data_IF_586964029044
#
_entry.id   IF_586964029044
#
_cell.length_a   1.000
_cell.length_b   1.000
_cell.length_c   1.000
_cell.angle_alpha   90.00
_cell.angle_beta   90.00
_cell.angle_gamma   90.00
#
_symmetry.space_group_name_H-M   'P 1'
#
loop_
_entity.id
_entity.type
_entity.pdbx_description
1 polymer ?
#
# COMPACT_ATOMS: atom_id res chain seq x y z
N UNK A 1 -17.23 -22.96 -3.79
CA UNK A 1 -15.81 -21.89 -4.56
C UNK A 1 -15.70 -20.35 -4.49
N UNK A 2 -15.12 -20.22 -3.07
CA UNK A 2 -14.43 -18.70 -3.26
C UNK A 2 -13.25 -18.57 -4.13
N UNK A 3 -13.36 -18.32 -5.35
CA UNK A 3 -12.16 -17.54 -5.81
C UNK A 3 -12.02 -16.11 -4.71
N UNK A 4 -11.27 -16.12 -4.09
CA UNK A 4 -10.80 -14.85 -3.23
C UNK A 4 -9.94 -14.20 -4.07
N UNK A 5 -11.10 -12.97 -4.43
CA UNK A 5 -10.73 -12.13 -5.31
C UNK A 5 -9.41 -11.59 -5.00
N UNK A 6 -8.44 -11.90 -5.87
CA UNK A 6 -6.71 -10.94 -5.96
C UNK A 6 -7.48 -9.83 -6.83
N UNK A 7 -7.06 -8.60 -6.47
CA UNK A 7 -7.13 -7.00 -6.72
C UNK A 7 -6.23 -6.22 -6.26
N UNK A 8 -5.62 -5.64 -7.40
CA UNK A 8 -4.52 -4.22 -6.61
C UNK A 8 -5.19 -3.73 -5.67
N UNK A 9 -3.94 -3.05 -5.47
CA UNK A 9 -3.94 -2.09 -4.01
C UNK A 9 -5.25 -0.94 -4.56
N UNK A 10 -6.12 -0.88 -3.41
CA UNK A 10 -7.22 0.21 -3.41
C UNK A 10 -7.44 1.33 -2.17
N UNK A 11 -8.23 2.37 -2.45
CA UNK A 11 -8.64 3.06 -1.34
C UNK A 11 -9.34 2.12 -0.22
N UNK A 12 -9.90 1.46 -0.57
CA UNK A 12 -10.77 0.73 -0.39
C UNK A 12 -10.59 -0.77 0.80
N UNK A 13 -9.57 -1.12 0.47
CA UNK A 13 -8.51 -2.07 1.17
C UNK A 13 -7.70 -1.06 2.47
N UNK A 14 -7.25 -0.08 1.60
CA UNK A 14 -6.61 0.83 2.57
C UNK A 14 -7.24 1.32 4.14
N UNK A 15 -8.54 1.37 3.43
CA UNK A 15 -9.59 1.95 4.69
C UNK A 15 -10.14 0.51 5.51
N UNK A 16 -10.26 -0.59 4.71
CA UNK A 16 -10.73 -1.78 5.56
C UNK A 16 -9.33 -2.01 6.23
N UNK A 17 -8.09 -1.99 6.21
CA UNK A 17 -6.77 -2.04 6.70
C UNK A 17 -6.69 -1.55 7.76
N UNK A 18 -7.07 -0.19 8.29
CA UNK A 18 -6.47 0.60 9.44
C UNK A 18 -7.46 1.07 9.57
N UNK A 19 -8.77 0.45 9.67
CA UNK A 19 -9.60 0.77 10.68
C UNK A 19 -9.99 1.95 10.87
N UNK A 20 -10.04 2.83 10.07
CA UNK A 20 -10.26 4.41 10.46
C UNK A 20 -11.99 4.20 11.69
N UNK A 21 -11.92 4.68 12.98
CA UNK A 21 -12.64 4.85 13.60
C UNK A 21 -14.22 5.54 12.55
N UNK A 22 -15.42 4.86 12.28
CA UNK A 22 -16.23 5.21 11.94
C UNK A 22 -16.83 6.32 13.15
N UNK A 23 -16.47 6.97 14.01
CA UNK A 23 -16.44 8.15 14.99
C UNK A 23 -16.55 9.62 14.21
N UNK A 24 -15.97 9.28 13.03
CA UNK A 24 -15.68 10.50 12.63
C UNK A 24 -16.97 11.13 11.32
N UNK A 25 -17.46 11.73 11.98
CA UNK A 25 -19.18 12.47 11.52
C UNK A 25 -18.82 13.39 9.79
N UNK A 26 -17.47 13.35 10.11
CA UNK A 26 -16.91 14.28 8.21
C UNK A 26 -15.87 12.84 7.71
N UNK A 27 -16.36 12.89 5.95
CA UNK A 27 -15.85 12.16 5.37
C UNK A 27 -14.66 12.89 4.91
N UNK A 28 -14.69 13.80 4.81
CA UNK A 28 -12.98 14.71 4.96
C UNK A 28 -11.88 14.38 5.72
N UNK A 29 -12.35 14.40 6.66
CA UNK A 29 -11.57 14.57 8.31
C UNK A 29 -10.86 12.66 8.24
N UNK A 30 -11.84 12.17 7.65
CA UNK A 30 -11.04 10.28 7.43
C UNK A 30 -10.50 10.55 6.51
N UNK A 31 -11.09 10.98 5.40
CA UNK A 31 -9.67 10.73 4.22
C UNK A 31 -8.46 11.64 4.54
N UNK A 32 -7.99 12.38 5.08
CA UNK A 32 -7.09 13.31 5.95
C UNK A 32 -6.56 12.57 6.58
N UNK A 33 -6.86 11.48 7.25
CA UNK A 33 -6.32 10.78 8.47
C UNK A 33 -5.64 9.28 7.93
N UNK A 34 -6.12 8.86 6.82
CA UNK A 34 -5.77 8.03 5.83
C UNK A 34 -4.57 8.79 5.01
N UNK A 35 -4.65 9.69 4.55
CA UNK A 35 -3.59 10.21 3.69
C UNK A 35 -2.38 10.95 4.09
N UNK A 36 -2.47 10.75 5.56
CA UNK A 36 -1.45 11.30 6.49
C UNK A 36 -1.09 9.87 6.97
N UNK A 37 -1.13 8.82 6.76
CA UNK A 37 -0.47 7.26 7.41
C UNK A 37 1.11 7.42 7.17
N UNK A 38 1.88 7.29 7.99
CA UNK A 38 2.81 7.02 7.31
C UNK A 38 3.30 5.60 7.40
N UNK A 39 2.48 4.10 8.11
CA UNK A 39 3.02 3.10 7.78
C UNK A 39 1.66 2.52 7.13
N UNK A 40 2.23 1.79 6.40
CA UNK A 40 0.84 1.38 5.42
C UNK A 40 0.87 -0.12 5.18
N UNK A 41 -0.47 -0.86 6.21
CA UNK A 41 0.09 -2.48 6.19
C UNK A 41 -1.00 -2.92 5.69
N UNK A 42 -0.71 -3.90 4.29
CA UNK A 42 -1.40 -4.40 3.53
C UNK A 42 -0.90 -6.01 3.26
N UNK A 43 -0.47 -6.78 4.35
CA UNK A 43 -0.20 -7.96 4.34
C UNK A 43 -0.76 -9.00 4.53
N UNK A 44 -1.43 -10.33 3.57
CA UNK A 44 -2.23 -10.83 3.48
C UNK A 44 -3.47 -10.84 2.92
N UNK A 45 -3.69 -9.47 2.01
CA UNK A 45 -4.80 -9.06 1.63
C UNK A 45 -4.89 -9.33 0.12
N UNK A 46 -4.01 -9.95 -0.16
CA UNK A 46 -4.36 -11.16 -1.99
C UNK A 46 -4.23 -9.78 -2.54
N UNK A 47 -3.34 -8.78 -2.60
CA UNK A 47 -2.66 -7.39 -3.85
C UNK A 47 -2.16 -8.46 -4.32
N UNK A 48 -2.24 -7.97 -5.78
CA UNK A 48 -1.42 -8.63 -7.07
C UNK A 48 -0.75 -7.51 -8.06
N UNK A 49 -0.92 -6.02 -7.33
CA UNK A 49 -0.41 -5.19 -8.03
C UNK A 49 -0.41 -4.29 -7.38
N UNK A 50 0.73 -3.02 -6.92
CA UNK A 50 0.51 -1.84 -6.06
C UNK A 50 0.61 -0.65 -7.70
N UNK A 51 -0.65 0.02 -6.87
CA UNK A 51 -1.35 1.16 -7.55
C UNK A 51 -2.16 1.46 -6.78
N UNK A 52 -2.89 2.81 -7.01
CA UNK A 52 -3.69 4.11 -6.43
C UNK A 52 -3.10 4.44 -5.00
N UNK A 53 -1.99 4.62 -5.34
CA UNK A 53 -0.69 5.23 -4.01
C UNK A 53 -0.14 6.81 -4.27
N UNK A 54 -0.68 7.13 -5.56
CA UNK A 54 -0.63 8.62 -5.20
C UNK A 54 -0.65 9.58 -4.82
N UNK A 55 -1.54 9.43 -3.91
CA UNK A 55 -2.04 10.30 -2.76
C UNK A 55 -1.47 10.44 -1.62
N UNK A 56 -0.69 8.78 -1.37
CA UNK A 56 0.25 9.01 -0.14
C UNK A 56 1.77 8.65 0.23
N UNK A 57 2.00 9.88 -0.01
CA UNK A 57 3.21 10.78 -0.22
C UNK A 57 3.81 11.08 1.12
N UNK A 58 3.24 10.90 2.40
CA UNK A 58 3.27 10.68 3.05
C UNK A 58 3.95 9.24 4.21
N UNK A 59 3.66 8.40 3.09
CA UNK A 59 4.36 6.73 3.79
C UNK A 59 5.58 6.76 3.40
N UNK A 60 6.50 6.20 4.89
CA UNK A 60 7.67 5.64 5.07
C UNK A 60 7.85 4.18 5.51
N UNK A 61 6.59 3.66 5.80
CA UNK A 61 6.81 2.17 5.87
C UNK A 61 5.75 1.65 4.50
N UNK A 62 6.17 0.72 4.13
CA UNK A 62 5.00 -0.25 3.18
C UNK A 62 5.14 -1.64 3.20
N UNK A 63 4.63 -1.86 4.17
CA UNK A 63 4.29 -3.98 4.57
C UNK A 63 3.34 -4.32 3.11
N UNK A 64 4.10 -5.01 2.76
CA UNK A 64 3.11 -5.96 1.34
C UNK A 64 3.38 -7.38 1.83
N UNK A 65 3.91 -7.90 2.78
CA UNK A 65 4.17 -9.35 2.76
C UNK A 65 2.59 -10.32 2.77
N UNK A 66 3.14 -11.64 2.39
CA UNK A 66 2.08 -12.69 2.16
C UNK A 66 0.90 -12.44 1.33
N UNK A 67 1.52 -11.20 -0.10
CA UNK A 67 0.48 -10.74 -1.28
C UNK A 67 0.69 -12.05 -2.34
N UNK A 68 -0.12 -11.76 -3.45
CA UNK A 68 0.52 -12.36 -4.68
C UNK A 68 1.42 -11.63 -5.61
N UNK A 69 2.10 -10.31 -5.52
CA UNK A 69 2.65 -8.88 -6.27
C UNK A 69 3.43 -9.52 -7.04
N UNK A 70 3.39 -9.80 -8.29
CA UNK A 70 4.44 -10.12 -9.38
C UNK A 70 5.57 -8.85 -9.99
N UNK A 71 5.08 -7.75 -9.95
CA UNK A 71 5.72 -6.67 -10.27
C UNK A 71 5.61 -5.64 -9.30
N UNK A 72 7.09 -5.09 -8.80
CA UNK A 72 7.42 -3.77 -8.24
C UNK A 72 6.93 -2.51 -9.30
N UNK A 73 5.93 -1.62 -9.24
CA UNK A 73 5.55 -0.66 -9.66
C UNK A 73 5.21 0.50 -8.93
N UNK A 74 4.52 1.65 -9.74
CA UNK A 74 3.74 2.53 -9.05
C UNK A 74 4.14 3.19 -7.69
N UNK A 75 5.83 3.33 -7.45
CA UNK A 75 6.24 3.84 -6.30
C UNK A 75 6.74 5.02 -6.19
N UNK A 76 6.82 5.59 -7.35
CA UNK A 76 6.89 7.50 -8.00
C UNK A 76 7.04 8.36 -6.56
N UNK A 77 5.46 8.15 -6.14
CA UNK A 77 5.00 8.89 -5.48
C UNK A 77 5.35 8.86 -3.76
N UNK A 78 5.71 7.43 -4.00
CA UNK A 78 6.69 7.33 -2.52
C UNK A 78 7.98 8.02 -1.71
N UNK A 79 8.22 9.20 -2.06
CA UNK A 79 9.13 9.70 -1.98
C UNK A 79 10.24 9.62 -0.46
N UNK A 80 9.24 9.43 0.50
CA UNK A 80 9.44 8.97 1.83
C UNK A 80 9.64 7.89 1.87
N UNK A 81 9.67 6.82 1.29
CA UNK A 81 9.42 5.58 1.46
C UNK A 81 11.13 5.31 2.00
N UNK A 82 11.35 4.30 3.60
CA UNK A 82 12.30 4.18 3.81
C UNK A 82 12.61 2.72 4.31
N UNK A 83 11.18 1.69 4.25
CA UNK A 83 10.92 0.34 4.30
C UNK A 83 10.11 0.13 3.35
N UNK A 84 10.64 -1.32 2.80
CA UNK A 84 9.69 -2.15 1.65
C UNK A 84 9.26 -3.28 1.95
N UNK A 85 8.39 -3.88 2.38
CA UNK A 85 8.67 -4.97 2.81
C UNK A 85 7.63 -6.20 1.49
N UNK A 86 8.13 -7.18 0.92
CA UNK A 86 7.46 -7.61 -0.29
C UNK A 86 8.04 -9.29 0.21
N UNK A 87 8.15 -9.66 1.62
CA UNK A 87 8.09 -11.09 1.73
C UNK A 87 7.29 -12.06 1.30
N UNK A 88 6.94 -13.41 0.98
CA UNK A 88 5.63 -14.27 0.91
C UNK A 88 4.95 -13.69 -0.80
N UNK A 89 6.14 -12.76 -1.34
CA UNK A 89 4.74 -12.34 -2.84
C UNK A 89 5.43 -13.40 -3.95
N UNK A 90 5.11 -13.00 -5.38
CA UNK A 90 5.40 -13.69 -6.32
C UNK A 90 6.19 -12.45 -7.36
N UNK A 91 7.27 -11.86 -6.92
CA UNK A 91 8.06 -10.38 -7.67
C UNK A 91 8.67 -11.35 -8.62
N UNK A 92 8.45 -11.03 -9.39
CA UNK A 92 9.55 -11.70 -11.12
C UNK A 92 10.45 -10.68 -11.40
N UNK A 93 9.70 -9.09 -11.47
CA UNK A 93 10.30 -7.73 -12.23
C UNK A 93 10.24 -6.96 -10.77
N UNK A 94 11.67 -6.34 -11.34
CA UNK A 94 11.68 -5.08 -10.03
C UNK A 94 12.12 -3.74 -10.83
N UNK A 95 11.16 -3.09 -10.52
CA UNK A 95 11.65 -1.87 -11.25
C UNK A 95 11.10 -0.58 -10.62
N UNK A 96 11.18 0.96 -11.02
CA UNK A 96 10.62 2.24 -10.04
C UNK A 96 11.17 2.30 -8.80
N UNK A 97 12.58 1.75 -8.54
CA UNK A 97 12.74 2.00 -7.50
C UNK A 97 14.31 2.74 -7.41
N UNK A 98 14.45 3.60 -8.32
CA UNK A 98 15.80 4.45 -8.31
C UNK A 98 15.72 5.82 -7.68
N UNK A 99 14.15 6.52 -7.86
CA UNK A 99 13.99 7.59 -6.78
C UNK A 99 13.56 7.66 -5.82
N UNK A 100 13.68 6.35 -5.12
CA UNK A 100 13.41 5.76 -3.94
C UNK A 100 14.73 5.80 -2.72
N UNK A 101 15.63 7.30 -2.45
CA UNK A 101 16.77 7.48 -2.43
C UNK A 101 16.43 7.58 -0.96
N UNK A 102 16.04 7.26 0.02
CA UNK A 102 15.51 6.85 1.08
C UNK A 102 15.39 5.48 1.79
N UNK A 103 15.18 4.71 1.07
CA UNK A 103 14.79 3.31 0.85
C UNK A 103 16.51 2.68 1.30
N UNK A 104 16.24 1.87 2.75
CA UNK A 104 17.49 0.89 2.76
C UNK A 104 17.09 -0.62 2.77
#
# INVERSE_FOLDING_TARGET
DSVAAMAPISVKLIREAHTVPEAHADEDSEVQALLALQVLRLDGKQVTEIDNLESFDQVQELYLQYNAIEQIQNLDFLARLRLLSLGNNAVRVVENLRHLKLLE
#
